data_IF_968057999628
#
_entry.id   IF_968057999628
#
_cell.length_a   1.000
_cell.length_b   1.000
_cell.length_c   1.000
_cell.angle_alpha   90.00
_cell.angle_beta   90.00
_cell.angle_gamma   90.00
#
_symmetry.space_group_name_H-M   'P 1'
#
loop_
_entity.id
_entity.type
_entity.pdbx_description
1 polymer ?
#
# COMPACT_ATOMS: atom_id res chain seq x y z
N UNK A 1 -3.10 -6.92 10.60
CA UNK A 1 -1.79 -6.93 10.89
C UNK A 1 -1.22 -8.42 10.21
N UNK A 2 -0.53 -8.02 9.13
CA UNK A 2 0.48 -8.76 8.52
C UNK A 2 1.00 -9.78 9.08
N UNK A 3 1.43 -10.90 9.22
CA UNK A 3 2.46 -11.88 9.52
C UNK A 3 3.46 -12.28 9.12
N UNK A 4 3.21 -12.79 7.73
CA UNK A 4 4.09 -13.04 6.83
C UNK A 4 4.82 -12.18 6.04
N UNK A 5 6.28 -12.48 5.83
CA UNK A 5 7.39 -11.45 5.91
C UNK A 5 7.22 -11.37 4.28
N UNK A 6 6.77 -12.04 3.34
CA UNK A 6 6.84 -12.24 1.85
C UNK A 6 5.10 -11.27 1.93
N UNK A 7 4.68 -11.39 2.37
CA UNK A 7 2.69 -10.26 2.20
C UNK A 7 3.72 -9.02 2.55
N UNK A 8 4.24 -9.22 3.63
CA UNK A 8 4.78 -7.39 4.47
C UNK A 8 5.52 -6.83 3.27
N UNK A 9 6.61 -7.61 2.46
CA UNK A 9 7.22 -6.79 1.33
C UNK A 9 5.69 -6.68 0.19
N UNK A 10 5.07 -7.71 -0.26
CA UNK A 10 4.10 -6.54 -1.11
C UNK A 10 3.53 -5.61 -0.63
N UNK A 11 3.00 -5.77 0.52
CA UNK A 11 1.90 -4.81 1.23
C UNK A 11 3.32 -3.41 0.88
N UNK A 12 4.00 -3.35 1.36
CA UNK A 12 5.01 -2.53 1.62
C UNK A 12 5.70 -1.26 -0.05
N UNK A 13 6.10 -2.40 -0.97
CA UNK A 13 5.79 -2.40 -2.32
C UNK A 13 4.63 -1.52 -2.70
N UNK A 14 3.57 -2.01 -2.64
CA UNK A 14 2.68 -1.16 -3.36
C UNK A 14 2.01 0.02 -2.41
N UNK A 15 2.08 0.08 -1.63
CA UNK A 15 1.52 1.01 -0.87
C UNK A 15 2.64 2.53 -1.02
N UNK A 16 3.94 1.83 -1.32
CA UNK A 16 4.53 3.11 -2.21
C UNK A 16 4.69 3.22 -4.01
N UNK A 17 4.06 2.46 -4.02
CA UNK A 17 3.48 2.81 -5.67
C UNK A 17 2.24 3.65 -5.60
N UNK A 18 1.48 3.15 -5.08
CA UNK A 18 0.50 3.81 -5.19
C UNK A 18 0.67 5.41 -4.48
N UNK A 19 1.17 5.61 -3.72
CA UNK A 19 1.95 6.80 -3.03
C UNK A 19 2.92 7.75 -4.48
N UNK A 20 3.25 6.69 -5.11
CA UNK A 20 4.33 7.58 -6.10
C UNK A 20 2.68 7.61 -7.77
N UNK A 21 2.11 6.90 -7.78
CA UNK A 21 0.94 7.02 -8.37
C UNK A 21 0.26 8.21 -8.30
N UNK A 22 -0.18 8.13 -7.16
CA UNK A 22 -0.85 9.70 -6.59
C UNK A 22 0.02 10.87 -6.98
N UNK A 23 1.43 10.92 -6.33
CA UNK A 23 2.02 12.03 -7.02
C UNK A 23 2.33 12.32 -8.27
N UNK A 24 1.95 11.24 -9.39
CA UNK A 24 1.94 11.76 -10.14
C UNK A 24 0.73 12.31 -11.09
N UNK A 25 -0.58 12.30 -10.54
CA UNK A 25 -1.78 12.54 -10.61
C UNK A 25 -2.68 11.63 -10.77
N UNK A 26 -2.46 10.66 -10.78
CA UNK A 26 -3.34 9.51 -11.03
C UNK A 26 -4.71 9.40 -10.15
N UNK A 27 -5.90 8.92 -10.29
CA UNK A 27 -6.72 9.26 -9.33
C UNK A 27 -7.30 8.20 -9.25
N UNK A 28 -8.29 8.63 -8.08
CA UNK A 28 -8.59 7.14 -7.16
C UNK A 28 -9.05 5.41 -7.97
N UNK A 29 -9.92 5.84 -9.19
CA UNK A 29 -10.21 4.91 -10.00
C UNK A 29 -8.82 4.48 -10.84
N UNK A 30 -7.82 4.49 -10.83
CA UNK A 30 -6.30 4.53 -11.36
C UNK A 30 -5.77 3.38 -10.53
N UNK A 31 -5.79 3.90 -9.43
CA UNK A 31 -5.22 2.88 -8.15
C UNK A 31 -5.93 2.00 -7.81
N UNK A 32 -7.08 1.70 -7.90
CA UNK A 32 -7.91 0.65 -7.77
C UNK A 32 -7.34 -0.49 -8.56
N UNK A 33 -7.77 0.48 -10.64
CA UNK A 33 -7.29 -0.52 -11.26
C UNK A 33 -5.83 -1.51 -11.27
N UNK A 34 -5.07 -0.67 -10.74
CA UNK A 34 -3.75 -0.59 -10.39
C UNK A 34 -3.44 -2.01 -9.51
N UNK A 35 -4.10 -1.81 -8.41
CA UNK A 35 -4.41 -2.86 -7.48
C UNK A 35 -5.01 -4.27 -7.71
N UNK A 36 -5.92 -3.97 -8.23
CA UNK A 36 -6.80 -5.02 -8.88
C UNK A 36 -6.03 -6.20 -9.47
N UNK A 37 -5.52 -5.24 -10.66
CA UNK A 37 -4.40 -6.10 -11.91
C UNK A 37 -3.23 -6.81 -11.02
N UNK A 38 -2.65 -6.38 -10.11
CA UNK A 38 -1.49 -6.66 -9.23
C UNK A 38 -1.81 -8.03 -8.37
N UNK A 39 -2.79 -7.48 -7.44
CA UNK A 39 -3.78 -8.88 -6.68
C UNK A 39 -3.95 -10.21 -7.56
N UNK A 40 -4.81 -9.87 -8.59
CA UNK A 40 -5.15 -10.89 -10.06
C UNK A 40 -3.66 -11.53 -10.47
N UNK A 41 -2.80 -10.76 -10.73
CA UNK A 41 -1.00 -11.72 -11.17
C UNK A 41 -0.95 -12.33 -9.73
N UNK A 42 -0.76 -11.84 -8.87
CA UNK A 42 -0.42 -12.48 -6.96
C UNK A 42 -1.38 -13.71 -7.07
N UNK A 43 -2.58 -13.60 -7.58
CA UNK A 43 -3.38 -15.19 -7.32
C UNK A 43 -2.97 -15.79 -8.26
N UNK A 44 -2.41 -15.87 -9.70
CA UNK A 44 -2.23 -16.46 -10.84
C UNK A 44 -0.89 -17.30 -10.64
N UNK A 45 0.20 -16.36 -9.47
CA UNK A 45 1.73 -17.44 -9.09
C UNK A 45 1.66 -17.80 -8.34
N UNK A 46 0.61 -18.61 -7.30
CA UNK A 46 0.51 -19.13 -6.43
C UNK A 46 1.46 -18.42 -5.17
N UNK A 47 2.22 -17.88 -5.59
CA UNK A 47 3.73 -17.62 -4.35
C UNK A 47 3.17 -17.24 -2.97
N UNK A 48 1.59 -16.87 -2.68
CA UNK A 48 1.54 -16.36 -1.21
C UNK A 48 -0.15 -17.32 -1.18
N UNK A 49 -0.37 -18.15 -0.09
CA UNK A 49 -1.50 -18.47 -0.21
C UNK A 49 -2.45 -17.81 -0.03
N UNK A 50 -4.04 -18.20 -0.47
CA UNK A 50 -4.85 -17.23 -0.82
C UNK A 50 -5.79 -16.64 0.00
N UNK A 51 -5.35 -16.64 1.50
CA UNK A 51 -6.02 -16.32 2.60
C UNK A 51 -5.22 -15.04 2.89
N UNK A 52 -3.65 -15.27 3.04
CA UNK A 52 -3.12 -14.01 2.99
C UNK A 52 -2.73 -13.33 1.87
N UNK A 53 -3.41 -13.12 0.53
CA UNK A 53 -3.80 -12.51 -0.56
C UNK A 53 -5.32 -11.75 0.09
N UNK A 54 -6.17 -12.45 0.19
CA UNK A 54 -7.29 -11.65 1.03
C UNK A 54 -6.74 -10.60 1.89
N UNK A 55 -6.28 -11.10 3.25
CA UNK A 55 -5.88 -10.00 3.73
C UNK A 55 -5.01 -9.25 3.65
N UNK A 56 -4.48 -9.08 2.41
CA UNK A 56 -3.65 -8.01 1.61
C UNK A 56 -4.01 -7.49 0.96
N UNK A 57 -5.52 -7.60 0.34
CA UNK A 57 -6.21 -7.10 -0.26
C UNK A 57 -7.30 -6.06 1.01
N UNK A 58 -7.86 -6.15 1.53
CA UNK A 58 -8.44 -5.71 2.84
C UNK A 58 -7.53 -4.22 3.39
N UNK A 59 -5.88 -4.95 3.34
CA UNK A 59 -5.28 -3.64 4.39
C UNK A 59 -4.59 -2.86 3.07
N UNK A 60 -4.88 -2.62 1.50
CA UNK A 60 -4.29 -2.04 0.67
C UNK A 60 -5.33 -1.14 0.20
N UNK A 61 -7.47 -1.98 0.22
CA UNK A 61 -8.19 -1.28 0.46
C UNK A 61 -8.42 0.14 1.51
N UNK A 62 -8.00 -0.33 2.79
CA UNK A 62 -8.02 0.44 3.85
C UNK A 62 -7.02 1.74 3.64
N UNK A 63 -6.01 1.25 3.16
CA UNK A 63 -4.62 1.74 2.40
C UNK A 63 -5.20 3.30 1.62
N UNK A 64 -5.78 2.53 0.72
CA UNK A 64 -6.48 3.43 -0.14
C UNK A 64 -7.64 4.63 -0.08
N UNK A 65 -8.38 3.77 0.66
CA UNK A 65 -9.75 4.97 1.09
C UNK A 65 -9.25 5.99 2.51
N UNK A 66 -7.99 5.86 3.05
CA UNK A 66 -7.58 6.67 3.91
C UNK A 66 -6.81 8.00 3.19
N UNK A 67 -7.67 9.01 2.73
CA UNK A 67 -6.71 10.04 2.11
C UNK A 67 -5.37 10.56 3.07
N UNK A 68 -5.12 10.73 4.24
CA UNK A 68 -3.81 10.42 5.20
C UNK A 68 -2.68 10.39 4.71
N UNK A 69 -2.67 8.87 3.92
CA UNK A 69 -1.77 8.18 3.33
C UNK A 69 -0.88 9.17 2.24
N UNK A 70 -1.78 9.87 1.58
CA UNK A 70 -1.40 10.45 0.03
C UNK A 70 -1.45 11.93 0.42
N UNK A 71 -1.90 12.87 1.53
CA UNK A 71 -1.41 13.72 2.01
C UNK A 71 -0.38 13.71 2.51
N UNK A 72 0.73 14.06 1.86
CA UNK A 72 2.60 14.18 2.44
C UNK A 72 2.17 15.51 3.37
N UNK A 73 2.19 15.26 4.68
CA UNK A 73 2.87 16.09 5.32
C UNK A 73 4.06 15.72 5.86
N UNK A 74 4.91 16.11 5.67
CA UNK A 74 6.81 16.37 6.28
C UNK A 74 6.21 17.44 7.08
N UNK A 75 5.75 17.31 8.18
CA UNK A 75 6.06 17.85 9.39
C UNK A 75 7.57 17.38 9.82
N UNK A 76 8.76 18.43 9.67
CA UNK A 76 9.59 18.52 10.69
C UNK A 76 9.26 18.28 11.79
N UNK A 77 9.84 17.12 12.06
CA UNK A 77 9.67 16.94 13.74
C UNK A 77 10.61 17.87 14.37
N UNK A 78 10.62 18.85 15.00
CA UNK A 78 11.10 19.54 15.96
C UNK A 78 11.81 19.12 16.77
N UNK A 79 13.22 18.88 15.86
CA UNK A 79 14.37 18.64 16.87
C UNK A 79 14.12 18.61 18.46
N UNK A 80 14.03 17.71 19.79
CA UNK A 80 13.95 18.16 20.88
C UNK A 80 15.52 18.38 20.94
N UNK A 81 16.02 19.95 20.85
CA UNK A 81 17.17 20.33 21.82
C UNK A 81 16.90 19.95 22.53
N UNK A 82 17.11 18.87 23.44
CA UNK A 82 18.15 18.34 25.25
C UNK A 82 18.45 19.79 25.42
N UNK A 83 18.35 20.42 26.24
CA UNK A 83 19.31 21.24 27.23
C UNK A 83 19.47 20.75 28.42
#
# INVERSE_FOLDING_TARGET
MLQDATTIRHYQKLTDSLVDLWNRGYRFDDLRLYVDGYITALRQTNTIEPYLVHRLEEELARFIYDPSNFEAVPQPQPETGYY
#
